data_IF_885439232605
#
_entry.id   IF_885439232605
#
_cell.length_a   1.000
_cell.length_b   1.000
_cell.length_c   1.000
_cell.angle_alpha   90.00
_cell.angle_beta   90.00
_cell.angle_gamma   90.00
#
_symmetry.space_group_name_H-M   'P 1'
#
loop_
_entity.id
_entity.type
_entity.pdbx_description
1 polymer ?
#
# COMPACT_ATOMS: atom_id res chain seq x y z
N UNK A 1 -30.38 18.77 10.26
CA UNK A 1 -28.84 18.90 9.67
C UNK A 1 -28.35 17.99 9.94
N UNK A 2 -27.46 16.89 8.69
CA UNK A 2 -27.18 16.67 8.88
C UNK A 2 -25.35 16.80 8.94
N UNK A 3 -24.43 16.87 10.16
CA UNK A 3 -23.57 17.23 10.10
C UNK A 3 -22.29 16.60 9.01
N UNK A 4 -22.30 17.53 7.76
CA UNK A 4 -21.00 17.13 6.86
C UNK A 4 -19.71 16.95 8.12
N UNK A 5 -19.68 15.55 7.75
CA UNK A 5 -18.32 15.38 8.62
C UNK A 5 -17.10 16.11 7.57
N UNK A 6 -16.21 16.75 8.45
CA UNK A 6 -15.01 17.46 7.48
C UNK A 6 -13.88 16.46 7.30
N UNK A 7 -14.09 15.06 8.08
CA UNK A 7 -13.64 13.67 8.18
C UNK A 7 -13.33 13.44 6.49
N UNK A 8 -12.24 13.06 6.00
CA UNK A 8 -11.80 12.22 4.46
C UNK A 8 -12.72 10.75 5.18
N UNK A 9 -13.21 10.30 3.97
CA UNK A 9 -13.74 8.55 3.53
C UNK A 9 -12.52 7.99 3.32
N UNK A 10 -11.47 7.28 4.36
CA UNK A 10 -10.50 6.94 3.42
C UNK A 10 -10.64 5.30 3.09
N UNK A 11 -10.51 5.08 1.99
CA UNK A 11 -10.81 3.53 1.53
C UNK A 11 -9.32 3.00 1.10
N UNK A 12 -9.30 1.62 1.59
CA UNK A 12 -7.96 0.94 1.14
C UNK A 12 -8.60 -0.35 0.44
N UNK A 13 -7.12 -0.23 -0.71
CA UNK A 13 -6.99 -1.40 -1.61
C UNK A 13 -6.30 -2.46 -1.10
N UNK A 14 -6.22 -3.65 -0.88
CA UNK A 14 -5.71 -4.29 0.03
C UNK A 14 -5.64 -5.62 -1.08
N UNK A 15 -4.23 -6.35 -1.07
CA UNK A 15 -3.93 -7.53 -1.49
C UNK A 15 -2.77 -7.95 -1.61
N UNK A 16 -2.30 -9.61 -2.71
CA UNK A 16 -0.90 -9.21 -2.79
C UNK A 16 -0.26 -8.77 -3.90
N UNK A 17 1.05 -8.75 -4.17
CA UNK A 17 1.79 -8.09 -5.30
C UNK A 17 1.67 -8.75 -6.41
N UNK A 18 1.13 -8.21 -7.30
CA UNK A 18 0.27 -8.81 -8.91
C UNK A 18 -0.92 -9.19 -8.73
N UNK A 19 -1.56 -8.89 -7.42
CA UNK A 19 -3.04 -8.84 -7.60
C UNK A 19 -3.93 -8.22 -8.77
N UNK A 20 -3.21 -6.76 -8.70
CA UNK A 20 -3.90 -6.14 -9.80
C UNK A 20 -4.32 -4.56 -8.76
N UNK A 21 -4.09 -4.78 -7.59
CA UNK A 21 -4.67 -2.87 -6.78
C UNK A 21 -4.90 -1.90 -7.34
N UNK A 22 -3.31 -1.56 -7.95
CA UNK A 22 -3.64 -0.47 -8.70
C UNK A 22 -4.16 -0.05 -10.29
N UNK A 23 -4.25 -1.38 -10.57
CA UNK A 23 -5.38 -0.70 -11.63
C UNK A 23 -6.69 -1.09 -11.40
N UNK A 24 -7.37 -2.10 -10.00
CA UNK A 24 -8.24 -2.05 -9.79
C UNK A 24 -8.59 0.11 -9.03
N UNK A 25 -7.68 0.50 -8.19
CA UNK A 25 -7.51 1.60 -7.57
C UNK A 25 -7.59 2.77 -8.33
N UNK A 26 -7.12 2.88 -9.78
CA UNK A 26 -7.26 3.46 -10.45
C UNK A 26 -8.48 3.73 -11.33
N UNK A 27 -8.94 2.33 -11.32
CA UNK A 27 -10.38 2.48 -12.28
C UNK A 27 -11.75 3.03 -11.17
N UNK A 28 -11.48 2.76 -9.63
CA UNK A 28 -12.48 3.37 -9.21
C UNK A 28 -12.79 4.58 -8.77
N UNK A 29 -10.94 5.53 -8.63
CA UNK A 29 -11.05 6.75 -8.52
C UNK A 29 -11.37 7.40 -10.28
N UNK A 30 -11.51 6.68 -11.53
CA UNK A 30 -11.70 7.18 -12.22
C UNK A 30 -13.88 7.16 -12.18
N UNK A 31 -14.38 6.71 -11.26
CA UNK A 31 -15.39 6.46 -10.88
C UNK A 31 -16.09 7.22 -9.79
N UNK A 32 -14.92 7.47 -9.14
CA UNK A 32 -15.84 8.32 -7.66
C UNK A 32 -14.37 9.76 -7.87
N UNK A 33 -15.36 10.76 -9.19
CA UNK A 33 -14.69 11.49 -9.30
C UNK A 33 -14.16 12.64 -8.31
N UNK A 34 -13.54 13.36 -8.31
CA UNK A 34 -12.74 14.43 -6.82
C UNK A 34 -12.32 13.22 -5.91
N UNK A 35 -11.72 12.30 -6.22
CA UNK A 35 -11.28 11.30 -5.31
C UNK A 35 -9.85 11.79 -5.37
N UNK A 36 -8.67 11.54 -4.35
CA UNK A 36 -7.41 11.31 -4.36
C UNK A 36 -6.71 9.94 -4.16
N UNK A 37 -5.56 9.45 -5.25
CA UNK A 37 -5.14 8.29 -4.68
C UNK A 37 -3.87 8.53 -4.60
N UNK A 38 -3.47 7.83 -3.22
CA UNK A 38 -1.86 7.03 -2.51
C UNK A 38 -1.51 5.66 -2.84
N UNK A 39 -0.41 5.69 -3.19
CA UNK A 39 0.22 4.21 -3.40
C UNK A 39 1.23 4.16 -2.14
N UNK A 40 0.85 2.99 -1.47
CA UNK A 40 1.90 2.73 -0.66
C UNK A 40 3.52 2.91 -0.88
N UNK A 41 3.56 2.43 -2.14
CA UNK A 41 5.15 2.32 -2.69
C UNK A 41 5.48 3.52 -2.52
N UNK A 42 4.90 4.84 -2.70
CA UNK A 42 5.58 6.11 -2.44
C UNK A 42 6.41 6.18 -1.01
N UNK A 43 6.24 5.85 0.03
CA UNK A 43 6.30 5.70 1.63
C UNK A 43 7.33 4.51 2.09
N UNK A 44 8.18 3.71 0.89
CA UNK A 44 8.95 2.80 1.10
C UNK A 44 10.36 3.74 1.75
N UNK A 45 11.15 2.82 2.62
CA UNK A 45 12.46 3.48 2.97
C UNK A 45 13.41 3.42 2.02
N UNK A 46 14.38 4.13 1.78
CA UNK A 46 16.19 3.19 0.99
C UNK A 46 16.37 2.25 1.40
N UNK A 47 17.06 1.65 0.62
CA UNK A 47 17.80 0.02 0.50
C UNK A 47 18.34 -0.43 1.57
N UNK A 48 19.49 0.92 1.94
CA UNK A 48 20.09 0.56 3.29
C UNK A 48 19.06 0.35 4.68
N UNK A 49 18.31 0.88 4.22
CA UNK A 49 17.39 0.25 5.71
C UNK A 49 16.76 -1.34 5.70
N UNK A 50 15.79 -1.42 4.21
CA UNK A 50 14.90 -3.07 3.96
C UNK A 50 16.02 -3.52 3.38
N UNK A 51 16.84 -3.65 3.56
CA UNK A 51 17.65 -5.23 2.83
C UNK A 51 19.20 -4.81 4.22
N UNK A 52 18.45 -5.91 5.12
CA UNK A 52 19.78 -5.57 6.20
C UNK A 52 19.77 -7.13 6.67
N UNK A 53 21.14 -7.43 6.12
CA UNK A 53 21.86 -8.82 6.45
C UNK A 53 21.28 -9.21 7.72
N UNK A 54 20.97 -8.56 8.77
CA UNK A 54 21.07 -9.09 10.07
C UNK A 54 19.50 -9.66 10.33
N UNK A 55 18.50 -10.23 9.06
CA UNK A 55 17.40 -10.60 8.73
C UNK A 55 17.20 -11.11 8.17
N UNK A 56 15.73 -12.08 8.15
CA UNK A 56 15.37 -12.82 6.40
C UNK A 56 14.81 -12.06 5.57
N UNK A 57 14.75 -11.61 4.23
CA UNK A 57 14.79 -11.20 3.24
C UNK A 57 13.21 -10.87 3.62
N UNK A 58 11.99 -11.61 4.57
CA UNK A 58 10.85 -11.62 4.32
C UNK A 58 10.66 -10.89 5.43
N UNK A 59 11.11 -10.67 6.41
CA UNK A 59 10.89 -10.12 7.52
C UNK A 59 11.20 -8.48 7.01
N UNK A 60 12.81 -8.30 6.32
CA UNK A 60 12.56 -6.94 6.07
C UNK A 60 11.89 -6.80 4.94
N UNK A 61 10.95 -7.26 4.35
CA UNK A 61 9.55 -6.84 3.53
C UNK A 61 8.77 -6.23 4.30
N UNK A 62 8.70 -7.63 5.12
CA UNK A 62 7.33 -7.50 5.96
C UNK A 62 7.39 -5.69 7.05
N UNK A 63 8.52 -6.05 8.07
CA UNK A 63 8.97 -4.92 8.64
C UNK A 63 9.12 -4.01 8.63
N UNK A 64 10.20 -3.80 7.58
CA UNK A 64 11.17 -2.93 7.47
C UNK A 64 11.45 -1.76 6.25
N UNK A 65 10.18 -2.25 5.25
CA UNK A 65 9.89 -1.46 4.00
C UNK A 65 9.15 -0.26 3.85
N UNK A 66 8.37 0.24 4.94
CA UNK A 66 7.70 0.94 4.70
C UNK A 66 7.68 1.87 5.65
N UNK A 67 7.59 3.24 5.47
CA UNK A 67 7.46 4.49 6.46
C UNK A 67 6.10 4.84 6.31
N UNK A 68 5.36 3.76 7.44
CA UNK A 68 3.89 4.10 8.02
C UNK A 68 3.75 4.88 8.91
N UNK A 69 4.79 5.56 9.60
CA UNK A 69 4.90 6.10 10.72
C UNK A 69 4.69 7.69 9.65
N UNK A 70 5.06 7.47 8.72
CA UNK A 70 5.18 9.34 7.85
C UNK A 70 3.83 9.31 7.25
N UNK A 71 3.43 8.25 6.34
CA UNK A 71 2.25 7.91 5.52
C UNK A 71 1.13 8.16 6.81
N UNK A 72 1.17 8.10 8.32
CA UNK A 72 -0.20 8.01 8.96
C UNK A 72 -0.03 9.63 9.48
N UNK A 73 1.42 10.32 10.14
CA UNK A 73 1.52 11.89 10.28
C UNK A 73 1.17 12.91 9.01
N UNK A 74 1.31 12.20 7.92
CA UNK A 74 1.64 13.43 6.37
C UNK A 74 -0.03 13.11 6.04
N UNK A 75 -0.88 11.95 6.27
CA UNK A 75 -1.68 11.25 5.26
C UNK A 75 -3.03 11.58 6.30
N UNK A 76 -3.30 9.72 6.56
CA UNK A 76 -4.31 9.11 7.22
C UNK A 76 -4.40 10.01 8.44
N UNK A 77 -4.17 10.45 9.57
CA UNK A 77 -4.32 11.29 10.94
C UNK A 77 -5.05 12.68 10.39
N UNK A 78 -3.87 13.55 9.51
CA UNK A 78 -4.49 14.91 9.02
C UNK A 78 -5.80 14.52 8.68
N UNK A 79 -6.58 13.76 7.94
CA UNK A 79 -7.33 13.23 7.03
C UNK A 79 -9.02 12.95 7.81
N UNK A 80 -8.22 11.80 9.29
CA UNK A 80 -8.98 11.43 9.97
C UNK A 80 -9.51 12.18 10.95
N UNK A 81 -8.73 13.39 11.19
CA UNK A 81 -9.04 14.53 12.18
C UNK A 81 -9.58 15.79 11.33
N UNK A 82 -10.32 15.37 9.67
CA UNK A 82 -10.85 16.74 9.24
C UNK A 82 -10.33 17.84 8.85
N UNK A 83 -8.62 17.41 8.65
CA UNK A 83 -7.85 19.03 8.03
C UNK A 83 -7.26 18.47 6.54
N UNK A 84 -7.05 19.71 5.93
CA UNK A 84 -6.45 19.86 4.81
C UNK A 84 -5.21 19.97 4.85
N UNK A 85 -5.01 18.87 3.72
CA UNK A 85 -3.25 18.56 3.77
C UNK A 85 -3.35 19.59 2.47
N UNK A 86 -2.05 20.73 3.25
CA UNK A 86 -1.27 21.57 1.96
C UNK A 86 0.04 21.48 2.37
N UNK A 87 0.81 20.05 1.84
CA UNK A 87 2.20 20.31 2.61
C UNK A 87 2.93 19.62 0.97
N UNK A 88 4.18 19.92 1.19
CA UNK A 88 5.04 18.83 0.31
C UNK A 88 5.49 17.95 1.50
N UNK A 89 5.51 16.66 0.38
CA UNK A 89 5.60 15.35 1.38
C UNK A 89 6.97 14.74 1.11
N UNK A 90 7.45 14.19 1.51
CA UNK A 90 8.76 13.12 0.50
C UNK A 90 8.24 12.00 0.21
N UNK A 91 8.14 11.75 -0.98
CA UNK A 91 8.06 10.44 -1.52
C UNK A 91 8.95 9.70 -2.26
N UNK A 92 9.11 8.41 -2.27
CA UNK A 92 10.36 7.67 -2.71
C UNK A 92 10.32 7.55 -4.22
N UNK A 93 11.44 7.45 -4.56
CA UNK A 93 12.52 7.45 -6.03
C UNK A 93 12.89 6.26 -6.25
N UNK A 94 12.31 4.85 -6.72
CA UNK A 94 12.99 4.00 -6.85
C UNK A 94 14.12 3.78 -7.60
N UNK A 95 14.11 5.21 -8.78
CA UNK A 95 15.25 4.91 -9.44
C UNK A 95 16.53 5.50 -9.14
N UNK A 96 16.58 6.57 -8.40
CA UNK A 96 17.49 7.23 -7.44
C UNK A 96 17.97 6.85 -5.95
N UNK A 97 17.07 5.47 -5.15
CA UNK A 97 16.75 5.08 -4.18
C UNK A 97 17.10 6.18 -3.08
N UNK A 98 16.01 7.02 -3.67
CA UNK A 98 16.09 8.56 -2.52
C UNK A 98 14.54 9.14 -2.16
N UNK A 99 14.49 10.29 -1.79
CA UNK A 99 13.53 11.00 -1.21
C UNK A 99 13.16 12.03 -2.36
N UNK A 100 12.24 12.53 -3.39
CA UNK A 100 12.09 13.49 -3.88
C UNK A 100 10.82 14.19 -3.38
N UNK A 101 10.63 15.47 -3.29
CA UNK A 101 9.40 16.53 -2.45
C UNK A 101 8.41 16.47 -3.84
N UNK A 102 7.19 16.38 -2.85
CA UNK A 102 6.36 16.79 -4.07
C UNK A 102 5.20 17.23 -3.04
N UNK A 103 4.34 17.98 -3.97
CA UNK A 103 3.12 19.24 -3.15
C UNK A 103 1.52 18.65 -3.15
N UNK A 104 1.47 17.80 -2.25
CA UNK A 104 0.03 17.64 -2.37
C UNK A 104 -1.18 18.62 -1.72
N UNK A 105 -2.37 18.61 -2.39
CA UNK A 105 -3.30 19.60 -2.06
C UNK A 105 -4.27 18.91 -1.65
N UNK A 106 -5.11 18.21 -0.10
CA UNK A 106 -6.17 17.74 0.01
C UNK A 106 -7.27 18.29 1.10
N UNK A 107 -8.65 18.93 0.60
CA UNK A 107 -9.16 19.45 1.07
C UNK A 107 -9.95 18.29 1.94
N UNK A 108 -10.11 18.68 3.11
CA UNK A 108 -10.94 18.00 4.52
C UNK A 108 -12.21 17.61 3.71
N UNK A 109 -12.81 16.55 3.82
CA UNK A 109 -13.99 16.02 3.21
C UNK A 109 -13.73 14.89 1.99
N UNK A 110 -12.67 15.05 1.69
CA UNK A 110 -12.00 14.63 0.30
C UNK A 110 -12.17 12.81 0.75
N UNK A 111 -12.58 12.32 -0.43
CA UNK A 111 -12.97 10.74 -0.45
C UNK A 111 -10.96 10.16 -0.74
N UNK A 112 -10.70 9.44 -0.38
CA UNK A 112 -9.52 8.97 -0.73
C UNK A 112 -9.18 7.51 -0.70
N UNK A 113 -8.30 7.06 -1.21
CA UNK A 113 -8.02 5.45 -1.67
C UNK A 113 -6.45 5.80 -1.54
N UNK A 114 -6.17 4.07 -1.07
CA UNK A 114 -4.84 4.00 -0.65
C UNK A 114 -4.70 2.71 -1.41
N UNK A 115 -3.95 2.40 -2.08
CA UNK A 115 -3.68 0.98 -2.43
C UNK A 115 -2.08 0.69 -2.23
N UNK A 116 -2.05 -0.68 -1.54
CA UNK A 116 -0.93 -1.07 -1.08
C UNK A 116 -1.19 -2.51 -0.70
N UNK A 117 0.30 -3.20 -0.54
CA UNK A 117 0.12 -4.47 0.13
C UNK A 117 0.21 -4.06 1.59
N UNK A 118 -0.66 -5.01 2.53
CA UNK A 118 -0.54 -4.60 4.36
C UNK A 118 -0.73 -3.89 4.73
N UNK A 119 -1.81 -3.55 4.16
CA UNK A 119 -2.75 -2.06 4.80
C UNK A 119 -3.89 -2.85 5.86
N UNK A 120 -4.03 -3.67 6.15
CA UNK A 120 -4.97 -4.14 7.10
C UNK A 120 -3.84 -4.45 8.83
N UNK A 121 -2.75 -4.39 8.61
CA UNK A 121 -1.91 -4.42 9.37
C UNK A 121 -1.77 -2.86 11.22
N UNK A 122 -2.62 -3.86 12.06
CA UNK A 122 -2.58 -2.81 13.25
C UNK A 122 -2.24 -1.22 13.29
N UNK A 123 -1.39 -1.09 12.71
CA UNK A 123 -0.77 0.46 12.48
C UNK A 123 -1.42 1.23 11.37
N UNK A 124 -2.29 0.47 10.33
CA UNK A 124 -2.74 1.07 9.58
C UNK A 124 -4.77 0.84 9.38
N UNK A 125 -4.99 -0.09 9.82
CA UNK A 125 -6.28 -1.23 9.89
C UNK A 125 -7.40 0.62 10.43
N UNK A 126 -7.16 0.97 11.76
CA UNK A 126 -7.97 1.87 12.26
C UNK A 126 -8.67 3.29 11.25
N UNK A 127 -7.40 3.42 10.19
CA UNK A 127 -7.48 4.40 8.96
C UNK A 127 -8.24 4.12 8.20
N UNK A 128 -8.66 2.58 7.74
CA UNK A 128 -9.36 3.00 6.83
C UNK A 128 -10.57 2.97 6.96
N UNK A 129 -11.85 3.43 6.65
CA UNK A 129 -13.51 3.23 6.72
C UNK A 129 -14.34 2.15 5.67
N UNK A 130 -13.07 1.91 4.65
CA UNK A 130 -13.57 0.52 4.09
C UNK A 130 -12.04 -0.27 3.32
N UNK A 131 -12.26 -1.07 3.58
CA UNK A 131 -11.18 -2.02 2.94
C UNK A 131 -12.09 -3.26 1.57
N UNK A 132 -11.30 -2.94 0.79
CA UNK A 132 -11.31 -3.79 -0.65
C UNK A 132 -10.20 -4.79 -0.61
N UNK A 133 -10.52 -5.97 -0.53
CA UNK A 133 -9.28 -6.83 -0.56
C UNK A 133 -9.22 -7.44 -1.87
N UNK A 134 -7.91 -7.71 -2.42
CA UNK A 134 -8.08 -8.16 -3.82
C UNK A 134 -7.08 -9.92 -3.54
N UNK A 135 -8.02 -11.05 -3.27
CA UNK A 135 -7.93 -12.05 -3.36
C UNK A 135 -7.67 -12.65 -4.61
N UNK A 136 -6.18 -12.86 -5.36
CA UNK A 136 -6.09 -13.25 -6.17
C UNK A 136 -4.04 -14.51 -5.86
N UNK A 137 -4.49 -15.56 -6.09
CA UNK A 137 -4.06 -16.63 -6.04
C UNK A 137 -2.33 -16.69 -5.95
N UNK A 138 -1.52 -17.16 -5.20
CA UNK A 138 -0.11 -17.06 -5.19
C UNK A 138 0.83 -17.22 -6.66
N UNK A 139 0.07 -18.37 -7.63
CA UNK A 139 0.11 -19.00 -8.89
C UNK A 139 0.33 -18.00 -10.12
N UNK A 140 -1.02 -17.68 -9.90
CA UNK A 140 -1.35 -16.47 -10.95
C UNK A 140 -0.45 -15.17 -10.77
N UNK A 141 -0.51 -14.61 -9.11
CA UNK A 141 0.53 -13.44 -9.10
C UNK A 141 1.65 -13.72 -9.87
N UNK A 142 2.30 -14.84 -9.51
CA UNK A 142 3.72 -14.78 -9.72
C UNK A 142 3.90 -15.39 -11.66
N UNK A 143 2.71 -15.31 -12.35
CA UNK A 143 2.55 -15.75 -13.90
C UNK A 143 2.86 -13.81 -13.97
N UNK A 144 1.88 -13.06 -13.40
CA UNK A 144 1.92 -11.99 -14.10
C UNK A 144 3.39 -11.19 -13.27
N UNK A 145 3.93 -11.58 -12.24
CA UNK A 145 4.91 -10.77 -11.95
C UNK A 145 6.65 -11.28 -12.90
N UNK A 146 6.19 -12.38 -13.37
CA UNK A 146 7.41 -13.26 -14.45
C UNK A 146 7.15 -12.09 -15.35
N UNK A 147 6.54 -11.42 -16.29
CA UNK A 147 6.12 -10.32 -17.53
C UNK A 147 6.59 -9.17 -16.96
N UNK A 148 6.43 -8.55 -16.03
CA UNK A 148 6.25 -7.34 -15.33
C UNK A 148 7.46 -6.79 -14.43
N UNK A 149 8.55 -8.29 -13.70
CA UNK A 149 9.38 -7.58 -12.94
C UNK A 149 10.51 -7.84 -13.34
N UNK A 150 10.98 -7.75 -14.73
CA UNK A 150 11.66 -8.22 -15.27
C UNK A 150 12.91 -7.19 -14.60
N UNK A 151 13.09 -6.22 -13.99
CA UNK A 151 13.96 -5.40 -13.28
C UNK A 151 14.25 -6.11 -12.64
N UNK A 152 14.12 -6.95 -11.80
CA UNK A 152 14.64 -8.18 -10.82
C UNK A 152 15.89 -8.78 -11.61
N UNK A 153 15.62 -9.29 -12.38
CA UNK A 153 16.70 -10.08 -12.83
C UNK A 153 15.58 -11.05 -14.20
N UNK A 154 16.62 -12.23 -14.60
CA UNK A 154 16.26 -13.60 -14.68
C UNK A 154 14.67 -14.29 -14.08
N UNK A 155 13.83 -15.16 -14.85
CA UNK A 155 12.48 -15.27 -14.44
C UNK A 155 12.93 -16.31 -13.43
N UNK A 156 14.55 -16.75 -13.09
CA UNK A 156 14.88 -17.91 -11.91
C UNK A 156 15.16 -16.70 -10.59
N UNK A 157 15.79 -15.68 -10.93
CA UNK A 157 15.94 -14.48 -9.74
C UNK A 157 14.43 -13.85 -9.26
N UNK A 158 13.34 -13.97 -10.18
CA UNK A 158 12.06 -13.25 -9.62
C UNK A 158 11.42 -14.40 -8.70
N UNK A 159 11.22 -15.79 -9.32
CA UNK A 159 11.07 -16.77 -8.67
C UNK A 159 11.30 -16.92 -7.42
N UNK A 160 12.66 -17.17 -7.07
CA UNK A 160 13.63 -16.97 -6.28
C UNK A 160 13.25 -15.87 -5.27
N UNK A 161 12.81 -14.55 -5.87
CA UNK A 161 12.53 -13.55 -4.92
C UNK A 161 10.84 -13.69 -4.35
N UNK A 162 10.50 -14.34 -4.96
CA UNK A 162 8.81 -14.00 -5.03
C UNK A 162 8.72 -15.48 -3.86
N UNK A 163 9.84 -16.26 -3.76
CA UNK A 163 9.26 -17.61 -2.35
C UNK A 163 10.09 -16.78 -1.71
N UNK A 164 11.39 -16.35 -1.65
CA UNK A 164 11.89 -16.13 -0.14
C UNK A 164 11.53 -14.37 0.00
N UNK A 165 11.53 -14.09 -0.38
CA UNK A 165 10.79 -12.36 0.50
C UNK A 165 9.44 -12.13 0.17
N UNK A 166 8.81 -12.19 -0.69
CA UNK A 166 7.08 -11.85 -1.01
C UNK A 166 6.11 -13.00 -0.11
N UNK A 167 6.23 -13.95 -0.64
CA UNK A 167 5.34 -14.81 -0.24
C UNK A 167 5.47 -15.34 1.21
N UNK A 168 6.65 -15.32 1.90
CA UNK A 168 6.70 -15.33 2.94
C UNK A 168 5.88 -14.30 3.63
N UNK A 169 6.37 -13.16 3.78
CA UNK A 169 5.96 -12.06 3.88
C UNK A 169 4.35 -11.80 4.40
N UNK A 170 3.87 -12.02 2.80
CA UNK A 170 2.36 -12.37 2.87
C UNK A 170 2.11 -13.36 3.06
N UNK A 171 2.67 -14.17 3.61
CA UNK A 171 2.05 -15.70 4.77
C UNK A 171 2.16 -15.21 6.41
N UNK A 172 2.83 -14.52 6.59
CA UNK A 172 2.99 -13.70 8.10
C UNK A 172 1.60 -13.01 7.86
N UNK A 173 1.64 -11.79 7.29
CA UNK A 173 0.35 -10.89 6.95
C UNK A 173 -0.86 -11.79 6.88
N UNK A 174 -1.31 -12.74 6.45
CA UNK A 174 -2.05 -13.88 6.68
C UNK A 174 -2.45 -14.37 7.83
N UNK A 175 -1.31 -14.74 8.82
CA UNK A 175 -1.13 -15.40 9.86
C UNK A 175 -1.69 -14.39 10.82
N UNK A 176 -0.93 -13.43 10.62
CA UNK A 176 -1.13 -11.88 11.66
C UNK A 176 -2.38 -11.13 11.87
N UNK A 177 -2.90 -10.94 10.68
CA UNK A 177 -3.95 -9.70 10.37
C UNK A 177 -5.07 -10.37 9.49
N UNK A 178 -5.23 -11.90 9.01
CA UNK A 178 -6.55 -12.54 8.27
C UNK A 178 -7.33 -11.45 8.09
N UNK A 179 -6.81 -10.84 6.48
CA UNK A 179 -7.08 -9.53 5.94
C UNK A 179 -8.58 -9.99 5.12
N UNK A 180 -8.66 -11.29 4.65
CA UNK A 180 -10.00 -11.58 4.41
C UNK A 180 -11.09 -11.47 5.47
N UNK A 181 -10.88 -11.96 6.57
CA UNK A 181 -11.93 -11.93 7.61
C UNK A 181 -12.08 -10.17 7.70
N UNK A 182 -11.62 -9.42 8.02
CA UNK A 182 -11.64 -7.82 8.29
C UNK A 182 -11.53 -6.98 6.99
N UNK A 183 -11.62 -7.52 5.61
CA UNK A 183 -12.22 -7.00 4.60
C UNK A 183 -13.35 -6.80 4.91
N UNK A 184 -13.86 -5.63 4.06
CA UNK A 184 -15.46 -5.09 3.87
C UNK A 184 -15.71 -5.56 2.51
N UNK A 185 -14.77 -6.00 1.67
CA UNK A 185 -15.36 -6.65 0.23
C UNK A 185 -14.23 -7.30 -0.01
N UNK A 186 -14.02 -8.67 -1.07
CA UNK A 186 -13.34 -9.30 -1.08
C UNK A 186 -13.59 -9.54 -2.45
N UNK A 187 -12.41 -8.98 -3.56
CA UNK A 187 -12.34 -9.61 -5.32
C UNK A 187 -11.66 -10.49 -5.44
N UNK A 188 -12.11 -11.66 -6.47
CA UNK A 188 -11.26 -12.64 -6.68
C UNK A 188 -10.78 -12.19 -8.58
#
# INVERSE_FOLDING_TARGET
MIRQTDQSYIIGIDGGGGSGKTTYARTLQRQLQGSILFELDDFIHMEKIRYNDNYEEWYCYYYLQWRYDYLVEKILQPLKNGLDINETIEIYDKATDSYTLRKFAVPAGTTVIVEGVFLQRPELRSYFDKVIYLDVDKKTRLKRALDRDTYIGSSEEIVSKYENRYFPAEDRYIEQCNPLLFADVIKK
#
